data_IF_044417132020
#
_entry.id   IF_044417132020
#
_cell.length_a   1.000
_cell.length_b   1.000
_cell.length_c   1.000
_cell.angle_alpha   90.00
_cell.angle_beta   90.00
_cell.angle_gamma   90.00
#
_symmetry.space_group_name_H-M   'P 1'
#
loop_
_entity.id
_entity.type
_entity.pdbx_description
1 polymer ?
#
# COMPACT_ATOMS: atom_id res chain seq x y z
N UNK A 1 46.62 -28.87 -49.56
CA UNK A 1 47.06 -28.89 -48.28
C UNK A 1 47.09 -30.23 -47.79
N UNK A 2 48.14 -30.68 -46.58
CA UNK A 2 48.10 -31.94 -46.41
C UNK A 2 47.03 -32.42 -45.61
N UNK A 3 46.73 -33.41 -45.54
CA UNK A 3 45.83 -33.99 -44.60
C UNK A 3 46.02 -33.85 -43.27
N UNK A 4 47.53 -34.06 -42.80
CA UNK A 4 47.79 -33.75 -41.47
C UNK A 4 47.74 -32.61 -41.03
N UNK A 5 47.85 -31.78 -42.18
CA UNK A 5 47.70 -29.80 -41.77
C UNK A 5 46.08 -29.68 -41.17
N UNK A 6 45.06 -30.23 -42.19
CA UNK A 6 43.90 -29.97 -41.77
C UNK A 6 43.52 -30.65 -40.40
N UNK A 7 43.96 -31.98 -40.22
CA UNK A 7 43.40 -32.59 -38.88
C UNK A 7 44.38 -31.88 -37.71
N UNK A 8 45.00 -31.53 -37.86
CA UNK A 8 45.84 -30.90 -36.55
C UNK A 8 44.92 -29.08 -36.51
N UNK A 9 45.11 -29.05 -37.29
CA UNK A 9 43.59 -27.10 -37.24
C UNK A 9 42.45 -27.37 -37.32
N UNK A 10 41.44 -29.21 -37.54
CA UNK A 10 40.46 -29.09 -36.67
C UNK A 10 40.57 -29.31 -35.26
N UNK A 11 41.47 -30.18 -34.87
CA UNK A 11 41.34 -30.59 -33.17
C UNK A 11 42.01 -28.99 -32.56
N UNK A 12 43.38 -28.25 -33.30
CA UNK A 12 43.06 -26.73 -32.42
C UNK A 12 41.63 -25.91 -32.30
N UNK A 13 40.72 -25.86 -33.66
CA UNK A 13 39.61 -25.83 -33.74
C UNK A 13 38.59 -25.96 -32.48
N UNK A 14 38.83 -27.35 -32.78
CA UNK A 14 37.81 -27.53 -31.53
C UNK A 14 38.26 -27.54 -29.81
N UNK A 15 39.62 -27.46 -29.68
CA UNK A 15 39.53 -27.34 -28.27
C UNK A 15 39.75 -25.86 -27.99
N UNK A 16 39.92 -25.08 -28.89
CA UNK A 16 39.58 -23.40 -29.01
C UNK A 16 37.93 -23.96 -28.51
N UNK A 17 36.88 -24.22 -29.44
CA UNK A 17 35.91 -24.02 -29.35
C UNK A 17 35.36 -24.96 -27.85
N UNK A 18 35.63 -25.46 -27.33
CA UNK A 18 35.42 -26.17 -25.74
C UNK A 18 36.15 -25.65 -24.80
N UNK A 19 37.04 -24.21 -24.71
CA UNK A 19 37.42 -23.60 -24.27
C UNK A 19 36.13 -22.15 -23.64
N UNK A 20 35.10 -22.29 -24.14
CA UNK A 20 34.27 -21.96 -23.87
C UNK A 20 33.94 -20.23 -24.02
N UNK A 21 33.87 -19.48 -25.48
CA UNK A 21 34.13 -18.59 -25.89
C UNK A 21 33.23 -17.77 -25.19
N UNK A 22 32.01 -17.98 -24.91
CA UNK A 22 30.84 -16.97 -24.26
C UNK A 22 31.56 -16.37 -22.62
N UNK A 23 32.04 -17.50 -21.38
CA UNK A 23 32.63 -17.22 -20.88
C UNK A 23 33.31 -16.44 -20.49
N UNK A 24 34.74 -16.40 -21.91
CA UNK A 24 35.56 -15.88 -22.14
C UNK A 24 35.36 -13.89 -21.89
N UNK A 25 34.55 -13.91 -23.32
CA UNK A 25 33.95 -13.03 -23.46
C UNK A 25 33.09 -12.30 -22.32
N UNK A 26 32.13 -12.57 -21.63
CA UNK A 26 31.67 -12.65 -20.44
C UNK A 26 32.88 -12.21 -19.47
N UNK A 27 33.53 -13.30 -19.11
CA UNK A 27 34.93 -12.44 -18.01
C UNK A 27 35.63 -11.53 -18.41
N UNK A 28 35.70 -11.29 -19.71
CA UNK A 28 36.62 -9.74 -20.33
C UNK A 28 35.44 -8.72 -20.47
N UNK A 29 34.26 -8.99 -20.50
CA UNK A 29 33.26 -7.49 -20.43
C UNK A 29 33.20 -6.91 -19.69
N UNK A 30 33.33 -5.39 -19.85
CA UNK A 30 32.85 -4.38 -19.00
C UNK A 30 31.67 -4.32 -17.94
N UNK A 31 32.10 -4.22 -16.88
CA UNK A 31 30.89 -3.90 -15.54
C UNK A 31 29.65 -2.73 -15.99
N UNK A 32 28.72 -3.33 -16.37
CA UNK A 32 27.48 -2.48 -16.27
C UNK A 32 27.10 -1.84 -14.73
N UNK A 33 26.87 -0.90 -14.75
CA UNK A 33 26.14 -0.13 -13.52
C UNK A 33 24.84 0.27 -14.04
N UNK A 34 23.39 -0.29 -13.35
CA UNK A 34 22.11 -0.23 -13.36
C UNK A 34 21.64 0.22 -11.89
N UNK A 35 21.00 1.57 -11.54
CA UNK A 35 20.42 1.82 -10.17
C UNK A 35 18.69 0.79 -10.53
N UNK A 36 19.12 -0.09 -9.34
CA UNK A 36 17.51 -0.70 -9.25
C UNK A 36 16.86 -0.06 -7.71
N UNK A 37 15.52 -0.45 -8.04
CA UNK A 37 14.55 0.24 -6.84
C UNK A 37 14.43 -1.43 -6.17
N UNK A 38 15.42 -1.32 -5.36
CA UNK A 38 14.99 -2.00 -4.05
C UNK A 38 13.69 -2.54 -3.25
N UNK A 39 14.16 -2.93 -1.73
CA UNK A 39 13.07 -3.42 -1.13
C UNK A 39 12.17 -1.80 -0.35
N UNK A 40 10.89 -1.88 -0.43
CA UNK A 40 9.93 -0.89 -0.20
C UNK A 40 10.14 -0.91 1.89
N UNK A 41 10.20 0.30 2.36
CA UNK A 41 9.64 0.39 3.77
C UNK A 41 9.37 1.31 4.00
N UNK A 42 8.55 1.76 5.31
CA UNK A 42 7.88 2.17 5.82
C UNK A 42 8.61 3.57 6.38
N UNK A 43 8.30 5.03 5.94
CA UNK A 43 9.50 5.80 6.09
C UNK A 43 8.30 7.03 7.73
N UNK A 44 8.29 7.94 7.62
CA UNK A 44 7.51 8.86 8.28
C UNK A 44 6.09 9.25 8.44
N UNK A 45 5.53 9.44 9.72
CA UNK A 45 4.43 9.67 9.59
C UNK A 45 3.91 10.85 8.80
N UNK A 46 2.63 10.63 7.99
CA UNK A 46 2.08 11.89 6.92
C UNK A 46 0.23 12.56 7.78
N UNK A 47 0.10 11.05 7.59
CA UNK A 47 -1.87 11.72 7.69
C UNK A 47 -2.39 10.94 8.60
N UNK A 48 -3.52 10.92 8.93
CA UNK A 48 -5.10 9.81 9.38
C UNK A 48 -5.49 9.99 8.05
N UNK A 49 -6.09 8.40 7.97
CA UNK A 49 -7.21 8.15 6.91
C UNK A 49 -8.36 7.95 7.74
N UNK A 50 -9.55 9.10 7.63
CA UNK A 50 -10.57 8.68 8.17
C UNK A 50 -12.16 7.95 7.78
N UNK A 51 -12.48 6.97 8.73
CA UNK A 51 -13.71 5.77 8.14
C UNK A 51 -14.35 6.13 8.75
N UNK A 52 -15.89 6.23 8.46
CA UNK A 52 -17.31 6.17 9.22
C UNK A 52 -18.20 4.97 9.09
N UNK A 53 -18.81 4.68 10.10
CA UNK A 53 -19.59 3.56 10.42
C UNK A 53 -21.01 3.62 10.87
N UNK A 54 -22.21 3.86 10.42
CA UNK A 54 -23.31 4.25 10.98
C UNK A 54 -23.82 2.92 11.26
N UNK A 55 -24.19 2.64 12.58
CA UNK A 55 -24.97 1.59 13.37
C UNK A 55 -27.18 2.17 13.63
N UNK A 56 -27.80 0.73 12.98
CA UNK A 56 -29.21 0.86 13.30
C UNK A 56 -29.63 2.05 14.37
N UNK A 57 -29.14 2.99 15.83
CA UNK A 57 -29.17 3.21 16.53
C UNK A 57 -29.03 4.82 16.55
N UNK A 58 -29.13 5.19 15.09
CA UNK A 58 -28.24 6.45 14.70
C UNK A 58 -27.01 6.77 15.57
N UNK A 59 -26.10 5.92 16.14
CA UNK A 59 -24.49 6.19 16.38
C UNK A 59 -23.94 6.15 15.39
N UNK A 60 -23.13 7.00 14.78
CA UNK A 60 -21.79 7.17 14.28
C UNK A 60 -20.49 6.64 14.93
N UNK A 61 -19.99 5.61 14.00
CA UNK A 61 -18.52 5.30 14.76
C UNK A 61 -17.28 5.82 13.74
N UNK A 62 -16.63 6.34 14.21
CA UNK A 62 -15.42 7.20 13.31
C UNK A 62 -14.37 6.15 13.81
N UNK A 63 -13.75 5.85 12.68
CA UNK A 63 -12.16 5.15 12.77
C UNK A 63 -11.44 5.60 12.28
N UNK A 64 -9.80 6.05 12.50
CA UNK A 64 -8.82 6.31 12.36
C UNK A 64 -7.62 5.59 11.62
N UNK A 65 -7.18 5.45 10.66
CA UNK A 65 -5.80 4.54 10.26
C UNK A 65 -4.93 6.02 9.98
N UNK A 66 -3.64 5.90 10.65
CA UNK A 66 -2.14 6.43 10.08
C UNK A 66 -1.59 5.80 8.92
N UNK A 67 -1.41 6.91 8.55
CA UNK A 67 -0.53 6.76 6.71
C UNK A 67 0.87 7.64 6.97
N UNK A 68 2.01 6.57 6.77
CA UNK A 68 2.80 7.06 6.47
C UNK A 68 3.51 7.40 5.29
N UNK A 69 4.35 7.55 4.78
CA UNK A 69 5.62 7.85 3.60
C UNK A 69 5.75 6.62 3.57
N UNK A 70 5.95 6.10 1.75
CA UNK A 70 6.37 5.25 1.42
C UNK A 70 7.87 5.51 1.44
N UNK A 71 8.74 4.65 1.60
CA UNK A 71 10.27 5.09 1.54
C UNK A 71 10.94 3.75 0.77
N UNK A 72 11.49 4.20 -0.59
CA UNK A 72 12.30 2.89 -1.14
C UNK A 72 13.86 2.97 -0.96
N UNK A 73 14.31 2.26 -0.67
CA UNK A 73 15.94 2.07 -0.91
C UNK A 73 16.43 1.63 -2.65
N UNK A 74 17.27 3.04 -3.37
CA UNK A 74 18.06 2.55 -4.29
C UNK A 74 19.04 1.99 -4.31
N UNK A 75 19.63 0.66 -4.89
CA UNK A 75 20.40 0.17 -4.96
C UNK A 75 21.35 0.09 -6.17
N UNK A 76 22.68 0.45 -6.45
CA UNK A 76 23.04 0.18 -7.37
C UNK A 76 24.05 -1.47 -7.62
N UNK A 77 23.34 -1.79 -8.67
CA UNK A 77 24.13 -3.28 -9.15
C UNK A 77 25.00 -2.61 -9.86
N UNK A 78 26.04 -3.36 -10.06
CA UNK A 78 27.07 -3.40 -10.93
C UNK A 78 27.37 -4.91 -11.28
N UNK A 79 26.96 -5.05 -12.39
CA UNK A 79 27.43 -6.77 -12.57
C UNK A 79 28.25 -7.05 -14.19
N UNK A 80 29.22 -8.04 -14.36
CA UNK A 80 29.39 -8.29 -15.91
C UNK A 80 28.68 -7.99 -16.80
N UNK A 81 28.62 -7.94 -18.14
CA UNK A 81 27.47 -7.63 -18.88
C UNK A 81 27.95 -9.36 -20.00
N UNK A 82 26.84 -9.94 -20.52
CA UNK A 82 26.72 -11.51 -20.60
C UNK A 82 26.97 -11.34 -21.95
N UNK A 83 27.81 -11.41 -22.77
CA UNK A 83 29.17 -11.45 -23.80
C UNK A 83 29.02 -12.66 -24.70
N UNK A 84 28.93 -12.88 -25.99
CA UNK A 84 29.24 -14.20 -26.50
C UNK A 84 28.04 -15.03 -26.51
N UNK A 85 26.61 -14.35 -26.20
CA UNK A 85 25.19 -15.87 -26.70
C UNK A 85 25.29 -16.10 -28.45
N UNK A 86 25.75 -15.32 -29.12
CA UNK A 86 25.68 -15.48 -30.44
C UNK A 86 26.84 -16.61 -30.73
N UNK A 87 27.90 -16.67 -30.09
CA UNK A 87 29.49 -17.82 -30.40
C UNK A 87 28.64 -19.11 -29.84
N UNK A 88 27.88 -18.67 -28.74
CA UNK A 88 27.31 -19.77 -28.16
C UNK A 88 25.95 -21.00 -28.98
N UNK A 89 25.62 -19.99 -29.54
CA UNK A 89 24.04 -20.44 -30.04
C UNK A 89 24.39 -20.66 -31.63
N UNK A 90 25.77 -20.99 -32.11
CA UNK A 90 26.35 -21.78 -33.18
C UNK A 90 27.43 -22.66 -32.07
N UNK A 91 28.03 -23.26 -31.14
CA UNK A 91 28.58 -24.14 -30.69
C UNK A 91 27.10 -25.35 -30.66
N UNK A 92 26.20 -24.57 -30.07
CA UNK A 92 24.83 -24.97 -29.68
C UNK A 92 24.09 -26.34 -31.04
N UNK A 93 24.54 -25.28 -31.95
CA UNK A 93 23.74 -26.00 -33.70
C UNK A 93 24.99 -27.35 -34.35
N UNK A 94 26.31 -27.49 -33.87
CA UNK A 94 27.49 -27.74 -34.32
C UNK A 94 27.43 -28.55 -33.15
N UNK A 95 28.11 -28.81 -31.77
CA UNK A 95 28.56 -29.17 -31.22
C UNK A 95 27.39 -29.92 -29.66
N UNK A 96 26.52 -29.06 -29.58
CA UNK A 96 25.16 -29.35 -28.58
C UNK A 96 26.06 -29.16 -27.21
N UNK A 97 27.61 -28.25 -27.20
CA UNK A 97 27.98 -27.39 -25.86
C UNK A 97 28.04 -26.58 -25.48
N UNK A 98 26.98 -25.63 -26.18
CA UNK A 98 27.22 -24.25 -26.10
C UNK A 98 26.01 -23.73 -24.97
N UNK A 99 25.24 -24.80 -24.32
CA UNK A 99 24.27 -24.53 -23.33
C UNK A 99 25.26 -24.57 -21.89
N UNK A 100 25.96 -25.29 -21.94
CA UNK A 100 26.88 -25.57 -20.70
C UNK A 100 28.21 -23.85 -20.59
N UNK A 101 28.43 -23.34 -22.19
CA UNK A 101 29.00 -22.40 -22.06
C UNK A 101 28.31 -20.74 -21.79
N UNK A 102 26.76 -20.60 -21.89
CA UNK A 102 25.91 -19.76 -21.45
C UNK A 102 25.56 -19.99 -20.24
N UNK A 103 25.24 -21.14 -19.13
CA UNK A 103 25.36 -21.16 -17.85
C UNK A 103 26.98 -20.86 -17.29
N UNK A 104 27.58 -21.26 -17.58
CA UNK A 104 28.83 -20.56 -17.09
C UNK A 104 28.87 -19.15 -17.40
N UNK A 105 28.61 -18.88 -18.35
CA UNK A 105 28.57 -17.17 -18.54
C UNK A 105 27.33 -16.32 -17.72
N UNK A 106 26.45 -16.72 -17.22
CA UNK A 106 25.66 -16.43 -16.46
C UNK A 106 26.35 -16.14 -14.81
N UNK A 107 26.58 -17.77 -14.69
CA UNK A 107 27.74 -17.50 -13.02
C UNK A 107 28.54 -16.97 -13.53
N UNK A 108 29.19 -16.46 -14.37
CA UNK A 108 30.44 -15.38 -14.16
C UNK A 108 29.76 -13.76 -14.18
N UNK A 109 28.43 -13.83 -14.63
CA UNK A 109 27.64 -12.19 -14.54
C UNK A 109 27.21 -12.51 -13.24
N UNK A 110 26.37 -13.39 -12.36
CA UNK A 110 26.63 -13.59 -11.30
C UNK A 110 26.77 -13.56 -10.17
N UNK A 111 28.15 -14.38 -10.15
CA UNK A 111 28.98 -14.22 -9.22
C UNK A 111 29.83 -13.12 -9.25
N UNK A 112 29.83 -12.09 -10.21
CA UNK A 112 30.86 -10.35 -10.23
C UNK A 112 29.29 -9.58 -9.73
N UNK A 113 28.26 -9.81 -9.52
CA UNK A 113 27.64 -9.02 -8.63
C UNK A 113 27.58 -8.64 -7.57
N UNK A 114 28.12 -7.13 -7.40
CA UNK A 114 28.33 -6.17 -6.61
C UNK A 114 27.19 -5.08 -6.15
N UNK A 115 26.36 -5.03 -5.37
CA UNK A 115 25.35 -4.18 -4.93
C UNK A 115 26.20 -3.49 -4.09
N UNK A 116 25.73 -2.01 -4.27
CA UNK A 116 25.89 -0.60 -3.65
C UNK A 116 24.96 -0.16 -3.09
N UNK A 117 24.15 -0.20 -2.21
CA UNK A 117 23.52 0.78 -1.06
C UNK A 117 23.58 2.05 -1.74
N UNK A 118 22.23 2.66 -1.84
CA UNK A 118 22.47 4.28 -2.19
C UNK A 118 21.21 4.90 -1.23
N UNK A 119 21.28 6.38 -1.18
CA UNK A 119 19.80 6.61 -0.41
C UNK A 119 18.79 6.35 -0.19
N UNK A 120 18.38 6.07 0.66
CA UNK A 120 16.82 6.07 0.65
C UNK A 120 15.93 7.00 0.51
N UNK A 121 15.31 7.40 -0.28
CA UNK A 121 14.07 8.41 -1.09
C UNK A 121 12.15 8.32 -1.02
N UNK A 122 11.79 9.15 -0.62
CA UNK A 122 10.30 9.17 -0.56
C UNK A 122 9.66 8.83 -1.81
N UNK A 123 9.13 8.11 -2.43
CA UNK A 123 8.03 7.45 -3.55
C UNK A 123 7.36 8.58 -3.79
N UNK A 124 6.82 9.53 -2.55
CA UNK A 124 5.69 9.93 -3.02
C UNK A 124 4.08 9.25 -2.95
N UNK A 125 3.98 7.95 -2.22
CA UNK A 125 2.81 7.02 -2.14
C UNK A 125 2.58 7.43 -0.80
N UNK A 126 1.60 7.34 -0.05
CA UNK A 126 1.38 6.94 1.11
C UNK A 126 0.47 5.34 2.05
N UNK A 127 1.01 4.71 2.91
CA UNK A 127 0.84 3.34 3.01
C UNK A 127 0.38 3.57 4.41
N UNK A 128 -0.29 2.53 4.61
CA UNK A 128 -1.06 2.26 6.39
C UNK A 128 0.22 1.80 7.08
N UNK A 129 0.26 2.63 7.78
CA UNK A 129 1.76 1.98 9.22
C UNK A 129 1.19 1.81 10.42
N UNK A 130 0.26 1.76 10.17
CA UNK A 130 -0.30 1.25 12.07
C UNK A 130 -1.59 0.96 11.91
N UNK A 131 -2.19 0.31 12.91
CA UNK A 131 -3.42 -0.03 13.15
C UNK A 131 -4.73 0.65 12.97
N UNK A 132 -6.10 0.19 12.53
CA UNK A 132 -7.17 1.49 12.42
C UNK A 132 -7.41 1.36 14.17
N UNK A 133 -7.91 2.70 14.90
CA UNK A 133 -8.09 2.84 15.75
C UNK A 133 -9.60 3.77 16.16
N UNK A 134 -10.17 3.63 16.73
CA UNK A 134 -11.02 4.78 17.23
C UNK A 134 -10.38 6.32 17.42
N UNK A 135 -11.52 7.09 16.15
CA UNK A 135 -11.27 8.21 16.32
C UNK A 135 -11.69 9.04 17.68
N UNK A 136 -11.14 9.32 18.65
CA UNK A 136 -11.86 9.65 20.18
C UNK A 136 -11.24 11.40 19.79
N UNK A 137 -12.21 11.62 20.78
CA UNK A 137 -12.36 13.08 20.61
C UNK A 137 -12.15 14.11 19.35
N UNK A 138 -12.75 13.52 18.44
CA UNK A 138 -12.86 14.03 16.85
C UNK A 138 -13.88 15.04 17.00
N UNK A 139 -13.91 16.55 16.53
CA UNK A 139 -14.68 17.13 16.45
C UNK A 139 -15.88 16.75 15.22
N UNK A 140 -16.99 16.69 15.29
CA UNK A 140 -17.86 16.66 13.86
C UNK A 140 -18.81 17.63 13.87
N UNK A 141 -18.90 17.81 12.44
CA UNK A 141 -20.09 19.56 12.49
C UNK A 141 -21.58 18.50 11.67
N UNK A 142 -22.52 19.06 12.43
CA UNK A 142 -23.87 18.14 11.69
C UNK A 142 -24.55 19.77 11.34
N UNK A 143 -24.75 19.40 9.68
CA UNK A 143 -25.70 20.55 9.30
C UNK A 143 -26.87 20.59 8.63
N UNK A 144 -27.92 20.91 8.39
CA UNK A 144 -28.61 20.84 7.66
C UNK A 144 -29.32 22.56 7.08
N UNK A 145 -29.46 22.90 5.84
CA UNK A 145 -29.49 23.87 5.50
C UNK A 145 -30.93 23.98 5.40
N UNK A 146 -31.80 23.37 5.12
CA UNK A 146 -33.21 23.42 5.36
C UNK A 146 -33.74 24.02 6.30
N UNK A 147 -33.19 23.09 7.14
CA UNK A 147 -33.72 23.18 8.97
C UNK A 147 -32.85 24.22 9.53
N UNK A 148 -32.23 25.02 8.62
CA UNK A 148 -30.84 25.93 9.64
C UNK A 148 -30.59 25.33 10.45
N UNK A 149 -30.20 23.77 10.57
CA UNK A 149 -29.37 23.18 11.71
C UNK A 149 -28.01 23.26 11.18
N UNK A 150 -27.43 23.44 12.76
CA UNK A 150 -26.13 23.32 12.58
C UNK A 150 -25.68 22.95 14.32
N UNK A 151 -24.82 21.86 14.18
CA UNK A 151 -24.49 21.55 15.57
C UNK A 151 -23.04 20.79 15.28
N UNK A 152 -22.45 20.65 16.79
CA UNK A 152 -20.75 20.46 16.73
C UNK A 152 -21.17 19.51 17.56
N UNK A 153 -20.22 18.33 17.46
CA UNK A 153 -20.46 17.23 18.76
C UNK A 153 -18.86 16.55 18.44
N UNK A 154 -18.31 15.98 19.37
CA UNK A 154 -17.46 15.43 19.79
C UNK A 154 -17.43 13.93 19.67
N UNK A 155 -16.70 13.05 19.08
CA UNK A 155 -16.79 11.67 19.39
C UNK A 155 -16.40 11.55 21.11
N UNK A 156 -16.92 10.09 21.15
CA UNK A 156 -16.37 9.35 22.75
C UNK A 156 -15.08 8.86 22.57
N UNK A 157 -14.65 8.28 23.86
CA UNK A 157 -13.19 7.52 23.14
C UNK A 157 -13.39 6.10 22.76
N UNK A 158 -14.57 5.80 21.99
CA UNK A 158 -14.93 4.52 20.86
C UNK A 158 -15.07 5.19 19.78
N UNK A 159 -14.77 6.88 19.36
CA UNK A 159 -14.54 7.03 18.85
C UNK A 159 -15.93 7.49 17.92
N UNK A 160 -17.05 7.45 18.84
CA UNK A 160 -18.71 7.11 17.98
C UNK A 160 -19.25 8.23 18.88
N UNK A 161 -20.57 8.90 18.38
CA UNK A 161 -21.26 9.50 18.59
C UNK A 161 -22.75 9.14 18.24
N UNK A 162 -23.66 9.36 19.18
CA UNK A 162 -24.82 9.60 19.72
C UNK A 162 -25.75 10.69 18.99
N UNK A 163 -26.27 10.50 17.62
CA UNK A 163 -26.95 11.44 17.05
C UNK A 163 -28.25 11.47 17.74
N UNK A 164 -28.33 10.73 18.24
CA UNK A 164 -29.75 11.13 19.48
C UNK A 164 -29.79 12.59 20.57
N UNK A 165 -28.91 11.86 21.00
CA UNK A 165 -28.13 12.86 22.03
C UNK A 165 -27.82 14.06 21.48
N UNK A 166 -27.20 14.47 20.65
CA UNK A 166 -26.85 15.96 19.91
C UNK A 166 -28.15 16.38 19.19
N UNK A 167 -29.25 15.59 18.61
CA UNK A 167 -30.44 16.05 17.79
C UNK A 167 -31.48 15.97 18.35
N UNK A 168 -31.55 16.21 19.91
CA UNK A 168 -32.89 16.06 20.73
C UNK A 168 -33.99 17.24 20.29
N UNK A 169 -33.68 17.49 19.71
CA UNK A 169 -34.85 19.11 19.19
C UNK A 169 -35.43 18.97 18.19
N UNK A 170 -34.90 18.06 17.20
CA UNK A 170 -34.94 17.58 15.96
C UNK A 170 -36.47 16.49 16.08
N UNK A 171 -37.34 16.95 15.27
CA UNK A 171 -38.28 16.21 15.07
C UNK A 171 -38.45 15.42 13.86
N UNK A 172 -38.73 14.10 13.47
CA UNK A 172 -38.79 13.51 12.58
C UNK A 172 -38.04 12.94 11.51
N UNK A 173 -37.58 12.79 10.33
CA UNK A 173 -37.01 12.58 9.40
C UNK A 173 -36.34 13.41 8.55
N UNK A 174 -34.86 13.63 8.72
CA UNK A 174 -34.13 14.73 8.58
C UNK A 174 -33.28 13.94 7.92
N UNK A 175 -32.26 14.73 6.77
CA UNK A 175 -31.48 14.49 6.04
C UNK A 175 -30.36 15.45 6.94
N UNK A 176 -29.04 14.67 7.17
CA UNK A 176 -27.84 15.77 7.90
C UNK A 176 -26.68 15.58 6.99
N UNK A 177 -26.15 16.83 6.73
CA UNK A 177 -24.53 16.66 6.38
C UNK A 177 -23.81 16.20 7.34
N UNK A 178 -22.95 15.53 7.34
CA UNK A 178 -21.95 15.32 8.57
C UNK A 178 -20.44 15.38 7.90
N UNK A 179 -19.60 16.36 8.40
CA UNK A 179 -18.50 16.51 7.97
C UNK A 179 -17.55 16.74 9.59
N UNK A 180 -16.22 16.09 9.14
CA UNK A 180 -15.13 16.04 10.12
C UNK A 180 -14.84 17.59 10.34
N UNK A 181 -14.52 17.81 11.67
CA UNK A 181 -13.95 19.65 11.65
C UNK A 181 -12.40 19.68 11.28
N UNK A 182 -11.63 18.52 11.59
CA UNK A 182 -10.16 18.66 10.80
C UNK A 182 -10.08 18.18 9.48
N UNK A 183 -11.08 17.61 8.86
CA UNK A 183 -10.60 16.72 7.49
C UNK A 183 -12.12 17.35 7.11
N UNK A 184 -12.02 18.27 5.91
CA UNK A 184 -13.38 18.44 5.08
C UNK A 184 -13.95 17.86 4.08
N UNK A 185 -12.83 16.81 3.79
CA UNK A 185 -12.87 16.51 2.72
C UNK A 185 -13.96 14.46 3.19
N UNK A 186 -13.49 14.34 4.62
CA UNK A 186 -14.56 13.55 5.19
C UNK A 186 -16.21 14.16 5.36
N UNK A 187 -17.00 14.14 4.18
CA UNK A 187 -18.46 14.66 4.18
C UNK A 187 -19.26 13.92 4.02
N UNK A 188 -20.33 13.05 4.53
CA UNK A 188 -21.46 12.27 3.85
C UNK A 188 -22.51 12.83 4.51
N UNK A 189 -23.92 12.51 3.50
CA UNK A 189 -25.07 12.91 4.53
C UNK A 189 -26.20 11.68 4.66
N UNK A 190 -26.08 11.89 5.48
CA UNK A 190 -27.48 10.53 6.68
C UNK A 190 -28.66 10.88 6.58
N UNK A 191 -29.63 10.28 6.63
CA UNK A 191 -31.00 10.28 6.79
C UNK A 191 -31.30 10.17 8.43
N UNK A 192 -31.26 10.78 9.00
CA UNK A 192 -31.59 10.48 10.74
C UNK A 192 -33.18 10.87 10.75
N UNK A 193 -33.77 9.76 11.58
CA UNK A 193 -34.96 9.27 11.91
C UNK A 193 -35.09 9.21 13.47
N UNK A 194 -36.23 10.44 13.99
CA UNK A 194 -35.93 11.15 15.41
C UNK A 194 -37.05 9.48 16.21
N UNK A 195 -36.25 8.78 16.72
CA UNK A 195 -36.97 7.49 17.32
C UNK A 195 -37.94 8.08 18.34
N UNK A 196 -38.94 8.32 18.51
CA UNK A 196 -40.05 8.97 19.59
C UNK A 196 -39.50 8.30 20.94
N UNK A 197 -39.08 9.06 21.28
CA UNK A 197 -39.04 8.80 22.66
C UNK A 197 -40.83 8.49 23.20
N UNK A 198 -41.15 7.07 23.50
CA UNK A 198 -42.33 6.84 24.43
C UNK A 198 -42.08 7.35 25.61
N UNK A 199 -42.84 8.90 25.88
CA UNK A 199 -43.23 9.18 26.93
C UNK A 199 -44.27 8.48 27.80
N UNK A 200 -43.45 7.11 28.35
CA UNK A 200 -44.44 6.22 29.22
C UNK A 200 -44.09 7.03 30.70
N UNK A 201 -44.91 7.08 31.82
CA UNK A 201 -44.40 6.42 33.13
C UNK A 201 -44.28 8.65 33.77
N UNK A 202 -45.36 9.30 33.84
CA UNK A 202 -45.16 9.99 35.02
C UNK A 202 -46.80 10.53 35.19
N UNK A 203 -47.58 10.89 34.22
CA UNK A 203 -48.86 11.36 34.40
C UNK A 203 -50.09 10.20 35.24
N UNK A 204 -50.23 9.46 35.71
CA UNK A 204 -50.88 8.51 36.20
C UNK A 204 -50.69 8.05 37.57
N UNK A 205 -50.55 9.10 38.59
CA UNK A 205 -50.37 8.79 39.84
C UNK A 205 -51.31 10.27 40.77
N UNK A 206 -52.00 10.82 39.89
CA UNK A 206 -52.34 12.27 41.25
C UNK A 206 -53.67 12.13 40.54
N UNK A 207 -54.41 11.32 39.92
CA UNK A 207 -55.96 11.24 39.79
C UNK A 207 -56.83 10.21 40.21
N UNK A 208 -56.36 9.96 41.66
CA UNK A 208 -57.85 8.81 42.56
C UNK A 208 -57.37 9.28 43.90
N UNK A 209 -57.41 10.58 44.75
CA UNK A 209 -58.19 9.85 45.84
C UNK A 209 -59.58 10.93 45.89
N UNK A 210 -60.21 9.81 45.78
CA UNK A 210 -61.69 9.64 45.85
C UNK A 210 -62.22 10.13 47.61
N UNK A 211 -63.22 11.32 47.37
CA UNK A 211 -63.67 11.21 48.56
C UNK A 211 -65.06 10.52 48.95
N UNK A 212 -65.09 9.84 50.30
CA UNK A 212 -66.03 9.65 51.51
C UNK A 212 -64.79 9.04 52.71
N UNK A 213 -65.42 8.92 53.98
CA UNK A 213 -66.31 9.08 54.27
C UNK A 213 -66.12 10.43 55.64
#
# INVERSE_FOLDING_TARGET
MNFKTIKLFFIMVMVLSASGCASFLTYMSPVQSKVVVGEKSVGDFNTYEYHYKVRSNNKIILTKTPLCNETAQAYRESKKRIIGYSAAAFELIFYGLGIIDIVNAHGISENSKAIYPLAEYETGNVVACGVERPAANEGIIIENQQRKLYRKAYTDENGAVDLQAVLKDVNGVVKVNIRLESDSALAFSYLYAATKIARSETQNMNAYKIVSN
#
